data_IF_131226120428
#
_entry.id   IF_131226120428
#
_cell.length_a   1.000
_cell.length_b   1.000
_cell.length_c   1.000
_cell.angle_alpha   90.00
_cell.angle_beta   90.00
_cell.angle_gamma   90.00
#
_symmetry.space_group_name_H-M   'P 1'
#
loop_
_entity.id
_entity.type
_entity.pdbx_description
1 polymer ?
#
# COMPACT_ATOMS: atom_id res chain seq x y z
N UNK A 1 23.69 -10.77 28.40
CA UNK A 1 22.64 -11.07 27.75
C UNK A 1 22.04 -9.03 27.59
N UNK A 2 22.61 -8.39 27.12
CA UNK A 2 21.97 -7.16 26.63
C UNK A 2 21.84 -6.76 25.25
N UNK A 3 23.00 -7.16 24.36
CA UNK A 3 23.52 -7.09 22.96
C UNK A 3 22.48 -7.56 22.26
N UNK A 4 21.81 -8.87 22.10
CA UNK A 4 21.39 -9.38 21.69
C UNK A 4 19.73 -9.29 21.46
N UNK A 5 19.03 -8.79 22.67
CA UNK A 5 17.88 -8.07 22.66
C UNK A 5 17.38 -6.23 22.16
N UNK A 6 18.74 -5.76 21.50
CA UNK A 6 18.98 -4.38 20.92
C UNK A 6 18.82 -4.76 19.25
N UNK A 7 19.51 -6.23 18.89
CA UNK A 7 19.56 -6.82 17.47
C UNK A 7 18.22 -6.78 16.96
N UNK A 8 16.96 -7.82 17.90
CA UNK A 8 15.66 -8.22 17.89
C UNK A 8 14.91 -6.84 17.16
N UNK A 9 15.36 -6.00 18.20
CA UNK A 9 14.35 -4.63 18.24
C UNK A 9 14.59 -4.29 16.75
N UNK A 10 15.94 -4.22 16.03
CA UNK A 10 16.54 -3.64 14.98
C UNK A 10 15.92 -4.56 13.59
N UNK A 11 15.83 -5.81 13.82
CA UNK A 11 15.37 -6.78 13.01
C UNK A 11 13.80 -6.49 13.03
N UNK A 12 12.99 -6.28 14.14
CA UNK A 12 11.30 -5.71 13.85
C UNK A 12 11.30 -4.16 12.81
N UNK A 13 12.50 -3.40 13.43
CA UNK A 13 12.29 -1.86 13.07
C UNK A 13 13.00 -2.09 11.24
N UNK A 14 13.25 -3.16 10.37
CA UNK A 14 13.88 -2.73 9.54
C UNK A 14 12.81 -2.94 8.08
N UNK A 15 13.07 -1.34 7.70
CA UNK A 15 12.22 -0.89 6.53
C UNK A 15 12.94 -1.96 5.14
N UNK A 16 13.36 -2.33 5.56
CA UNK A 16 14.65 -3.49 4.25
C UNK A 16 14.00 -4.72 4.07
N UNK A 17 13.86 -5.43 5.54
CA UNK A 17 12.67 -6.50 5.50
C UNK A 17 11.44 -6.76 5.29
N UNK A 18 10.97 -5.57 4.79
CA UNK A 18 9.63 -5.38 3.90
C UNK A 18 9.84 -5.38 3.16
N UNK A 19 10.95 -4.50 2.24
CA UNK A 19 10.85 -4.83 0.80
C UNK A 19 11.49 -6.30 0.47
N UNK A 20 12.38 -7.11 1.11
CA UNK A 20 12.20 -8.62 0.77
C UNK A 20 11.11 -9.68 0.58
N UNK A 21 10.02 -9.32 1.10
CA UNK A 21 9.12 -9.76 0.64
C UNK A 21 8.00 -9.06 -0.74
N UNK A 22 8.32 -8.16 -1.42
CA UNK A 22 8.09 -7.95 -2.62
C UNK A 22 7.05 -6.62 -2.49
N UNK A 23 7.81 -5.75 -1.63
CA UNK A 23 7.30 -4.66 -1.52
C UNK A 23 7.69 -3.42 -2.83
N UNK A 24 7.11 -2.20 -3.43
CA UNK A 24 7.75 -1.58 -3.91
C UNK A 24 7.46 0.20 -3.61
N UNK A 25 8.23 0.89 -3.54
CA UNK A 25 8.15 2.41 -3.59
C UNK A 25 7.21 3.10 -4.44
N UNK A 26 5.76 3.67 -3.82
CA UNK A 26 4.95 4.17 -4.87
C UNK A 26 5.08 5.58 -5.07
N UNK A 27 5.20 6.12 -5.79
CA UNK A 27 5.36 8.04 -6.74
C UNK A 27 4.55 7.90 -7.64
N UNK A 28 3.18 9.41 -6.99
CA UNK A 28 2.86 9.65 -8.12
C UNK A 28 3.47 10.37 -9.08
N UNK A 29 3.09 9.83 -10.60
CA UNK A 29 4.03 10.88 -11.70
C UNK A 29 3.47 11.77 -12.08
N UNK A 30 2.77 12.75 -11.94
CA UNK A 30 2.30 13.93 -11.79
C UNK A 30 3.00 14.86 -11.19
N UNK A 31 3.01 14.17 -9.84
CA UNK A 31 3.46 15.54 -8.80
C UNK A 31 4.73 14.78 -8.50
N UNK A 32 5.51 13.68 -8.31
CA UNK A 32 6.43 13.15 -7.86
C UNK A 32 6.76 12.95 -6.30
N UNK A 33 5.20 13.13 -5.68
CA UNK A 33 5.10 12.61 -4.66
C UNK A 33 5.01 10.86 -4.57
N UNK A 34 5.64 10.71 -3.05
CA UNK A 34 5.46 9.47 -2.67
C UNK A 34 3.91 9.31 -1.84
N UNK A 35 3.28 7.97 -2.74
CA UNK A 35 2.11 7.70 -2.08
C UNK A 35 2.19 6.62 -0.72
N UNK A 36 1.44 7.17 0.48
CA UNK A 36 1.64 6.60 1.27
C UNK A 36 0.39 6.33 2.34
N UNK A 37 -0.92 6.91 1.89
CA UNK A 37 -1.76 6.15 2.24
C UNK A 37 -2.57 5.38 1.06
N UNK A 38 -4.09 4.74 1.26
CA UNK A 38 -4.38 4.03 0.29
C UNK A 38 -5.85 5.33 -0.15
N UNK A 39 -5.70 6.35 0.64
CA UNK A 39 -6.69 7.88 0.29
C UNK A 39 -5.77 8.69 -1.16
N UNK A 40 -4.62 8.49 -0.58
CA UNK A 40 -3.89 8.99 -1.99
C UNK A 40 -3.61 8.72 -3.44
N UNK A 41 -4.33 6.98 -3.29
CA UNK A 41 -4.34 6.38 -4.55
C UNK A 41 -5.39 6.24 -5.70
N UNK A 42 -5.55 7.44 -6.00
CA UNK A 42 -7.31 7.73 -6.62
C UNK A 42 -6.90 6.96 -8.03
N UNK A 43 -8.45 6.72 -8.37
CA UNK A 43 -8.38 5.69 -9.41
C UNK A 43 -8.01 6.91 -11.01
N UNK A 44 -7.35 6.44 -11.65
CA UNK A 44 -6.80 7.12 -13.23
C UNK A 44 -5.63 7.58 -13.20
N UNK A 45 -4.87 7.42 -11.68
CA UNK A 45 -3.66 8.23 -11.99
C UNK A 45 -2.39 7.02 -12.23
N UNK A 46 -1.35 7.85 -12.94
CA UNK A 46 -0.35 7.44 -13.14
C UNK A 46 0.97 7.12 -12.13
N UNK A 47 1.43 6.03 -11.20
CA UNK A 47 2.20 5.74 -10.78
C UNK A 47 3.57 5.24 -11.25
N UNK A 48 4.85 5.52 -10.57
CA UNK A 48 5.97 4.82 -11.00
C UNK A 48 5.90 4.04 -9.32
N UNK A 49 6.47 2.62 -9.49
CA UNK A 49 6.63 1.71 -9.01
C UNK A 49 8.50 1.52 -8.71
N UNK A 50 9.14 1.86 -7.80
CA UNK A 50 10.36 0.85 -7.19
C UNK A 50 10.37 -0.14 -6.78
N UNK A 51 10.61 -1.20 -7.53
CA UNK A 51 11.09 -2.25 -6.67
C UNK A 51 13.22 -2.07 -6.55
N UNK A 52 13.51 -3.19 -5.60
CA UNK A 52 14.78 -3.02 -5.49
C UNK A 52 15.61 -3.71 -6.20
N UNK A 53 14.97 -3.76 -7.95
CA UNK A 53 15.83 -4.25 -8.70
C UNK A 53 15.79 -3.31 -10.47
N UNK A 54 14.52 -2.39 -9.55
CA UNK A 54 14.37 -1.96 -11.34
C UNK A 54 13.22 -1.07 -10.79
N UNK A 55 12.45 -0.14 -11.94
CA UNK A 55 11.46 0.26 -11.95
C UNK A 55 10.33 -0.12 -12.39
N UNK A 56 8.75 0.06 -12.44
CA UNK A 56 7.77 0.03 -13.80
C UNK A 56 6.85 1.13 -13.48
N UNK A 57 6.59 1.55 -14.56
CA UNK A 57 5.04 2.23 -14.81
C UNK A 57 3.78 1.70 -14.53
N UNK A 58 2.86 2.40 -13.94
CA UNK A 58 1.38 1.28 -13.55
C UNK A 58 0.66 2.94 -13.41
N UNK A 59 -0.90 2.28 -13.93
CA UNK A 59 -2.02 3.11 -13.81
C UNK A 59 -3.33 2.65 -12.56
N UNK A 60 -3.44 3.67 -12.09
CA UNK A 60 -4.79 2.77 -10.93
C UNK A 60 -6.18 2.47 -11.56
N UNK A 61 -6.46 1.61 -11.71
CA UNK A 61 -7.73 1.59 -12.70
C UNK A 61 -8.76 1.34 -11.28
N UNK A 62 -9.27 1.03 -10.02
CA UNK A 62 -9.62 1.16 -9.40
C UNK A 62 -9.85 2.31 -8.10
N UNK A 63 -10.52 2.92 -7.67
CA UNK A 63 -10.73 3.49 -6.75
C UNK A 63 -10.17 2.39 -4.94
N UNK A 64 -9.77 3.18 -3.85
CA UNK A 64 -9.06 2.46 -2.50
C UNK A 64 -10.50 2.24 -2.06
N UNK A 65 -10.58 0.56 -2.25
CA UNK A 65 -11.59 -0.30 -1.26
C UNK A 65 -11.05 0.34 0.20
N UNK A 66 -11.73 0.73 0.89
CA UNK A 66 -12.23 0.50 2.49
C UNK A 66 -12.28 -1.02 2.93
N UNK A 67 -10.90 -1.80 3.56
CA UNK A 67 -11.23 -3.15 3.77
C UNK A 67 -12.55 -3.07 4.89
N UNK A 68 -12.74 -2.14 5.83
CA UNK A 68 -13.76 -1.93 6.98
C UNK A 68 -15.09 -1.26 6.36
N UNK A 69 -15.14 -0.89 5.12
CA UNK A 69 -16.43 -0.54 4.66
C UNK A 69 -17.34 -1.46 4.00
N UNK A 70 -17.68 -2.36 4.78
CA UNK A 70 -18.44 -3.00 4.36
C UNK A 70 -19.29 -2.66 3.62
N UNK A 71 -20.48 -3.68 2.82
CA UNK A 71 -21.74 -2.56 1.86
C UNK A 71 -22.34 -3.00 2.66
N UNK A 72 -22.79 -1.52 3.72
CA UNK A 72 -24.19 -1.39 4.25
C UNK A 72 -25.19 -1.10 3.60
N UNK A 73 -25.91 -2.25 2.82
CA UNK A 73 -27.34 -1.95 1.89
C UNK A 73 -27.57 -2.94 1.06
N UNK A 74 -27.76 -4.43 1.61
CA UNK A 74 -28.95 -4.96 1.40
C UNK A 74 -30.00 -5.73 2.14
N UNK A 75 -30.19 -4.74 3.13
CA UNK A 75 -31.60 -5.59 3.82
C UNK A 75 -32.78 -5.21 3.17
N UNK A 76 -34.13 -5.22 3.10
CA UNK A 76 -35.45 -5.04 2.87
C UNK A 76 -35.92 -4.29 1.56
N UNK A 77 -36.27 -5.83 1.08
CA UNK A 77 -37.26 -5.90 0.03
C UNK A 77 -38.35 -6.92 0.50
N UNK A 78 -38.77 -7.21 1.37
CA UNK A 78 -40.01 -8.62 1.20
C UNK A 78 -41.29 -7.91 0.39
N UNK A 79 -41.54 -7.94 -0.80
CA UNK A 79 -42.43 -8.24 -1.22
C UNK A 79 -42.45 -9.03 -2.53
N UNK A 80 -42.69 -10.68 -2.20
CA UNK A 80 -44.01 -11.16 -3.23
C UNK A 80 -44.53 -12.37 -2.29
#
# INVERSE_FOLDING_TARGET
ERLSAREDALVAASPQAILQRGYALITDRATGQRIKSVDQAAAGRDISLQFHDGSAAARLTAAPTDPAAEPENTKDNPND
#
